data_IF_692776160114
#
_entry.id   IF_692776160114
#
_cell.length_a   1.000
_cell.length_b   1.000
_cell.length_c   1.000
_cell.angle_alpha   90.00
_cell.angle_beta   90.00
_cell.angle_gamma   90.00
#
_symmetry.space_group_name_H-M   'P 1'
#
loop_
_entity.id
_entity.type
_entity.pdbx_description
1 polymer ?
#
# COMPACT_ATOMS: atom_id res chain seq x y z
N UNK A 1 12.37 -2.07 6.31
CA UNK A 1 10.67 -3.17 5.51
C UNK A 1 9.96 -3.23 6.44
N UNK A 2 10.24 -3.97 8.13
CA UNK A 2 9.98 -4.63 9.06
C UNK A 2 8.90 -3.52 10.11
N UNK A 3 9.54 -2.08 9.66
CA UNK A 3 9.03 -1.33 11.37
C UNK A 3 7.97 -0.68 10.73
N UNK A 4 6.91 -0.60 9.66
CA UNK A 4 5.83 -0.15 9.53
C UNK A 4 4.73 -0.93 9.19
N UNK A 5 5.09 -2.08 8.54
CA UNK A 5 4.22 -3.24 8.42
C UNK A 5 3.31 -3.88 10.04
N UNK A 6 4.49 -3.83 10.82
CA UNK A 6 4.45 -4.63 11.90
C UNK A 6 3.75 -3.37 12.91
N UNK A 7 4.01 -1.83 12.46
CA UNK A 7 3.13 -1.33 13.32
C UNK A 7 1.98 -0.86 13.08
N UNK A 8 1.12 -1.15 12.14
CA UNK A 8 0.10 -0.85 11.45
C UNK A 8 -0.87 -2.58 11.69
N UNK A 9 -0.30 -3.02 11.50
CA UNK A 9 -1.15 -4.61 12.20
C UNK A 9 -1.47 -4.22 13.49
N UNK A 10 -0.20 -4.48 14.62
CA UNK A 10 -0.37 -4.30 15.86
C UNK A 10 -0.87 -3.46 16.46
N UNK A 11 -1.54 -2.26 16.07
CA UNK A 11 -2.19 -1.13 16.65
C UNK A 11 -3.61 -1.08 16.68
N UNK A 12 -4.02 -2.41 15.41
CA UNK A 12 -5.55 -2.53 15.12
C UNK A 12 -6.40 -1.43 15.29
N UNK A 13 -5.63 0.04 14.40
CA UNK A 13 -5.87 0.94 13.61
C UNK A 13 -5.68 1.50 12.29
N UNK A 14 -6.62 0.32 11.35
CA UNK A 14 -5.80 0.51 9.69
C UNK A 14 -6.50 1.95 9.16
N UNK A 15 -7.37 2.69 9.65
CA UNK A 15 -7.66 4.01 9.52
C UNK A 15 -7.05 4.69 9.71
N UNK A 16 -5.73 4.78 10.81
CA UNK A 16 -5.17 5.56 11.14
C UNK A 16 -3.93 5.48 10.40
N UNK A 17 -3.56 4.22 10.23
CA UNK A 17 -2.46 3.86 9.25
C UNK A 17 -2.64 4.44 7.98
N UNK A 18 -4.04 4.51 7.17
CA UNK A 18 -3.88 5.33 5.89
C UNK A 18 -3.88 6.29 5.69
N UNK A 19 -4.00 7.35 7.09
CA UNK A 19 -4.13 8.61 6.86
C UNK A 19 -2.30 9.14 7.20
N UNK A 20 -1.84 8.36 7.51
CA UNK A 20 -0.28 8.57 7.74
C UNK A 20 0.56 8.13 6.28
N UNK A 21 -0.19 7.08 5.80
CA UNK A 21 0.51 6.22 4.38
C UNK A 21 0.23 8.05 3.71
N UNK A 22 -1.06 8.54 3.53
CA UNK A 22 -1.61 9.36 2.60
C UNK A 22 -0.45 10.44 2.88
N UNK A 23 -0.54 11.05 3.95
CA UNK A 23 0.50 12.40 4.49
C UNK A 23 1.87 11.77 4.21
N UNK A 24 2.54 11.02 3.96
CA UNK A 24 4.02 10.44 3.68
C UNK A 24 4.32 10.51 2.24
N UNK A 25 2.81 9.92 1.38
CA UNK A 25 2.78 10.40 -0.11
C UNK A 25 2.62 11.56 -0.77
N UNK A 26 2.03 12.70 -0.01
CA UNK A 26 1.88 14.22 -0.05
C UNK A 26 3.36 14.71 0.17
N UNK A 27 4.24 13.88 1.63
CA UNK A 27 5.30 14.51 1.71
C UNK A 27 6.49 14.73 0.89
N UNK A 28 6.81 13.60 -0.31
CA UNK A 28 7.21 12.98 -1.27
C UNK A 28 6.50 11.66 -2.33
N UNK A 29 5.72 12.32 -3.00
CA UNK A 29 5.40 11.93 -4.09
C UNK A 29 6.05 10.65 -4.76
N UNK A 30 7.38 10.61 -4.11
CA UNK A 30 8.28 9.44 -5.25
C UNK A 30 8.12 8.56 -3.87
N UNK A 31 7.21 8.47 -2.76
CA UNK A 31 7.17 7.55 -1.80
C UNK A 31 6.35 6.55 -1.81
N UNK A 32 7.44 6.01 -3.17
CA UNK A 32 6.18 4.28 -3.12
C UNK A 32 6.11 2.87 -1.69
N UNK A 33 6.73 3.30 -0.96
CA UNK A 33 6.85 2.99 0.47
C UNK A 33 5.17 2.96 1.24
N UNK A 34 4.76 4.39 1.14
CA UNK A 34 3.48 4.49 1.24
C UNK A 34 1.95 4.21 0.84
N UNK A 35 2.41 3.76 -0.11
CA UNK A 35 1.49 3.35 -1.07
C UNK A 35 1.02 1.94 -1.20
N UNK A 36 2.65 1.89 -1.27
CA UNK A 36 2.89 0.28 -1.05
C UNK A 36 2.46 -0.72 0.13
N UNK A 37 2.51 0.22 1.17
CA UNK A 37 1.64 -0.26 3.05
C UNK A 37 0.32 0.16 3.19
N UNK A 38 0.12 0.86 2.46
CA UNK A 38 -1.27 1.33 2.36
C UNK A 38 -2.26 0.01 1.66
N UNK A 39 -1.96 -0.52 0.21
CA UNK A 39 -2.43 -1.51 -0.30
C UNK A 39 -2.44 -2.97 -0.35
N UNK A 40 -1.43 -3.67 1.08
CA UNK A 40 -1.26 -4.22 2.17
C UNK A 40 -2.45 -4.09 3.15
N UNK A 41 -2.07 -2.81 4.01
CA UNK A 41 -2.93 -2.68 4.36
C UNK A 41 -4.81 -3.17 4.48
N UNK A 42 -5.11 -2.74 3.42
CA UNK A 42 -6.28 -2.57 2.51
C UNK A 42 -6.51 -4.02 2.21
N UNK A 43 -5.94 -4.78 2.09
CA UNK A 43 -6.09 -5.96 1.41
C UNK A 43 -5.91 -6.73 2.38
N UNK A 44 -5.17 -7.04 3.31
CA UNK A 44 -5.33 -7.96 4.50
C UNK A 44 -5.85 -7.41 5.98
N UNK A 45 -5.88 -6.36 5.87
CA UNK A 45 -6.24 -5.88 7.29
C UNK A 45 -7.60 -5.28 7.17
N UNK A 46 -7.86 -4.57 6.16
CA UNK A 46 -9.69 -4.46 5.96
C UNK A 46 -10.75 -4.90 4.72
N UNK A 47 -9.61 -5.96 4.06
CA UNK A 47 -10.40 -7.00 3.11
C UNK A 47 -11.09 -6.10 2.00
N UNK A 48 -10.37 -4.61 1.74
CA UNK A 48 -10.74 -4.04 0.97
C UNK A 48 -9.76 -4.04 -0.48
N UNK A 49 -9.84 -4.90 -1.28
CA UNK A 49 -9.40 -5.52 -2.22
C UNK A 49 -9.21 -4.81 -3.63
N UNK A 50 -10.81 -3.58 -3.50
CA UNK A 50 -10.60 -1.90 -4.27
C UNK A 50 -9.69 -1.02 -4.36
N UNK A 51 -9.50 -0.97 -2.97
CA UNK A 51 -8.63 0.27 -2.98
C UNK A 51 -7.60 -0.33 -2.63
N UNK A 52 -7.26 -1.76 -2.36
CA UNK A 52 -5.54 -2.32 -2.77
C UNK A 52 -5.44 -1.88 -4.07
N UNK A 53 -5.89 -2.22 -4.99
CA UNK A 53 -6.25 -1.86 -6.57
C UNK A 53 -5.63 -0.17 -6.36
N UNK A 54 -6.36 0.49 -6.00
CA UNK A 54 -6.10 1.99 -6.54
C UNK A 54 -4.98 2.41 -5.64
N UNK A 55 -4.74 1.95 -4.55
CA UNK A 55 -2.67 2.16 -4.13
C UNK A 55 -1.83 1.78 -5.17
N UNK A 56 -2.30 0.67 -5.57
CA UNK A 56 -1.54 0.37 -6.59
C UNK A 56 -0.86 0.76 -7.50
N UNK A 57 -2.47 1.33 -8.54
CA UNK A 57 -2.22 2.07 -9.97
C UNK A 57 -1.61 3.34 -9.24
N UNK A 58 -1.94 4.19 -7.93
CA UNK A 58 -1.34 5.08 -7.65
C UNK A 58 0.00 5.22 -7.45
N UNK A 59 0.76 3.97 -6.59
CA UNK A 59 2.05 3.84 -6.85
C UNK A 59 2.68 3.52 -7.99
N UNK A 60 2.21 2.89 -9.08
CA UNK A 60 2.58 2.81 -10.89
C UNK A 60 3.01 3.77 -11.12
N UNK A 61 1.85 4.99 -11.28
CA UNK A 61 1.94 6.44 -11.76
C UNK A 61 3.06 7.50 -10.60
N UNK A 62 3.21 7.08 -9.47
CA UNK A 62 4.22 8.11 -8.92
C UNK A 62 5.81 6.92 -9.12
N UNK A 63 5.65 6.13 -8.95
CA UNK A 63 6.90 5.69 -9.37
C UNK A 63 7.66 4.41 -10.66
N UNK A 64 6.71 5.39 -11.60
CA UNK A 64 7.90 5.13 -13.22
C UNK A 64 8.85 4.81 -13.25
N UNK A 65 10.12 4.84 -12.59
CA UNK A 65 11.18 4.90 -12.28
C UNK A 65 11.86 5.05 -11.13
N UNK A 66 11.21 4.21 -10.01
CA UNK A 66 11.91 4.69 -8.82
C UNK A 66 13.00 2.99 -8.41
N UNK A 67 14.25 3.48 -8.57
CA UNK A 67 15.15 2.41 -7.89
C UNK A 67 14.31 2.12 -6.92
N UNK A 68 14.62 0.76 -6.20
CA UNK A 68 14.15 0.38 -5.38
C UNK A 68 12.84 -0.31 -5.12
N UNK A 69 11.83 -0.10 -6.06
CA UNK A 69 10.34 -0.34 -5.73
C UNK A 69 10.34 -2.20 -5.86
N UNK A 70 9.66 -2.37 -5.12
CA UNK A 70 9.38 -3.71 -4.99
C UNK A 70 8.42 -4.64 -6.04
N UNK A 71 8.78 -5.60 -6.58
CA UNK A 71 8.07 -6.65 -7.45
C UNK A 71 6.53 -6.45 -6.70
N UNK A 72 5.81 -5.73 -7.88
CA UNK A 72 3.98 -5.68 -7.12
C UNK A 72 3.10 -7.35 -7.59
N UNK A 73 3.88 -8.12 -8.58
CA UNK A 73 2.64 -8.78 -9.44
C UNK A 73 2.10 -9.99 -8.28
N UNK A 74 3.03 -10.32 -7.16
CA UNK A 74 2.26 -10.80 -6.32
C UNK A 74 1.07 -10.31 -5.65
N UNK A 75 1.16 -8.80 -5.09
CA UNK A 75 0.25 -8.41 -4.69
C UNK A 75 -0.86 -8.08 -5.27
N UNK A 76 -0.50 -8.03 -6.71
CA UNK A 76 -1.57 -7.31 -7.86
C UNK A 76 -2.06 -8.58 -7.98
N UNK A 77 -1.99 -10.21 -8.29
CA UNK A 77 -2.56 -11.49 -8.44
C UNK A 77 -3.39 -11.60 -7.33
N UNK A 78 -3.09 -11.25 -5.92
CA UNK A 78 -3.85 -11.30 -4.39
C UNK A 78 -5.23 -10.75 -4.51
N UNK A 79 -4.61 -8.98 -4.85
CA UNK A 79 -5.94 -8.23 -5.64
C UNK A 79 -7.24 -8.71 -6.35
N UNK A 80 -6.35 -9.35 -7.31
CA UNK A 80 -7.28 -10.13 -8.81
C UNK A 80 -7.77 -10.77 -8.27
N UNK A 81 -7.06 -11.74 -7.06
CA UNK A 81 -8.16 -13.06 -6.89
C UNK A 81 -9.18 -12.81 -5.87
N UNK A 82 -9.30 -11.43 -5.02
CA UNK A 82 -10.65 -11.01 -4.33
C UNK A 82 -11.57 -10.22 -4.92
N UNK A 83 -10.81 -9.46 -6.14
CA UNK A 83 -12.18 -8.48 -6.57
C UNK A 83 -12.66 -10.24 -7.72
N UNK A 84 -12.43 -11.06 -8.11
CA UNK A 84 -13.81 -11.83 -8.68
C UNK A 84 -14.55 -12.72 -7.76
#
# INVERSE_FOLDING_TARGET
LTDLGVCYRETGKPAEALRLFDRAADLSAKHWQSRYNAAVVRLFDLNDARGAEEEIAKLKAAAGNAPGAPDLAGLEQEIAKRLK
#
